data_IF_418917353007
#
_entry.id   IF_418917353007
#
_cell.length_a   1.000
_cell.length_b   1.000
_cell.length_c   1.000
_cell.angle_alpha   90.00
_cell.angle_beta   90.00
_cell.angle_gamma   90.00
#
_symmetry.space_group_name_H-M   'P 1'
#
loop_
_entity.id
_entity.type
_entity.pdbx_description
1 polymer ?
#
# COMPACT_ATOMS: atom_id res chain seq x y z
N UNK A 1 12.28 -1.20 -39.10
CA UNK A 1 12.51 -2.05 -38.25
C UNK A 1 13.62 -2.26 -37.54
N UNK A 2 13.86 -1.93 -36.15
CA UNK A 2 14.20 -2.16 -34.95
C UNK A 2 14.54 -3.16 -34.26
N UNK A 3 15.18 -4.29 -34.72
CA UNK A 3 15.01 -5.13 -33.32
C UNK A 3 15.57 -5.01 -31.59
N UNK A 4 13.92 -4.54 -31.02
CA UNK A 4 14.60 -4.64 -29.10
C UNK A 4 16.03 -5.64 -28.85
N UNK A 5 17.04 -4.96 -28.41
CA UNK A 5 17.69 -6.19 -27.69
C UNK A 5 17.15 -6.75 -26.48
N UNK A 6 17.36 -8.18 -27.02
CA UNK A 6 17.08 -8.43 -25.37
C UNK A 6 17.81 -8.61 -24.62
N UNK A 7 17.75 -7.35 -23.36
CA UNK A 7 18.71 -7.75 -22.27
C UNK A 7 17.87 -8.98 -21.90
N UNK A 8 19.05 -9.60 -21.66
CA UNK A 8 18.76 -10.86 -20.28
C UNK A 8 19.02 -10.26 -19.59
N UNK A 9 18.13 -10.12 -18.51
CA UNK A 9 17.57 -10.48 -17.43
C UNK A 9 18.20 -11.21 -16.56
N UNK A 10 19.22 -11.41 -15.61
CA UNK A 10 19.81 -12.58 -15.12
C UNK A 10 17.76 -12.67 -14.45
N UNK A 11 17.91 -14.44 -14.03
CA UNK A 11 16.78 -14.93 -13.01
C UNK A 11 16.63 -14.28 -12.23
N UNK A 12 15.73 -13.51 -11.84
CA UNK A 12 15.21 -12.87 -10.85
C UNK A 12 15.71 -13.68 -9.42
N UNK A 13 16.70 -13.38 -8.24
CA UNK A 13 16.56 -14.73 -7.23
C UNK A 13 15.08 -14.54 -6.38
N UNK A 14 15.05 -15.92 -5.73
CA UNK A 14 13.54 -15.95 -4.65
C UNK A 14 13.61 -14.19 -3.78
N UNK A 15 14.91 -13.52 -3.67
CA UNK A 15 14.78 -12.57 -2.45
C UNK A 15 14.50 -11.15 -3.46
N UNK A 16 15.66 -11.30 -4.69
CA UNK A 16 14.95 -10.14 -5.34
C UNK A 16 13.38 -10.07 -5.42
N UNK A 17 12.66 -11.18 -6.04
CA UNK A 17 10.85 -10.98 -6.01
C UNK A 17 10.51 -10.49 -5.12
N UNK A 18 10.61 -10.98 -3.62
CA UNK A 18 10.08 -10.67 -2.34
C UNK A 18 10.88 -8.67 -1.97
N UNK A 19 11.71 -8.64 -2.36
CA UNK A 19 12.08 -6.76 -2.27
C UNK A 19 11.04 -6.45 -3.43
N UNK A 20 10.84 -6.77 -4.93
CA UNK A 20 10.30 -6.43 -5.41
C UNK A 20 8.09 -6.05 -5.13
N UNK A 21 8.37 -7.41 -4.39
CA UNK A 21 6.57 -7.24 -4.06
C UNK A 21 6.75 -6.55 -3.05
N UNK A 22 7.55 -5.90 -2.18
CA UNK A 22 7.66 -5.58 -0.56
C UNK A 22 7.44 -3.33 -1.52
N UNK A 23 8.48 -3.65 -2.72
CA UNK A 23 8.20 -2.38 -3.06
C UNK A 23 6.79 -1.69 -3.69
N UNK A 24 6.59 -2.78 -4.27
CA UNK A 24 4.94 -2.50 -5.54
C UNK A 24 3.76 -2.51 -4.73
N UNK A 25 3.70 -3.27 -3.23
CA UNK A 25 2.85 -3.42 -2.07
C UNK A 25 2.68 -1.63 -1.53
N UNK A 26 3.68 -1.37 -1.64
CA UNK A 26 4.04 -0.37 -0.85
C UNK A 26 3.54 1.04 -1.54
N UNK A 27 3.92 0.87 -3.23
CA UNK A 27 3.47 1.65 -4.09
C UNK A 27 1.65 2.05 -4.62
N UNK A 28 1.54 0.74 -4.76
CA UNK A 28 0.01 -0.05 -4.52
C UNK A 28 -1.31 0.44 -3.76
N UNK A 29 -0.94 1.07 -1.87
CA UNK A 29 -1.05 1.54 -1.32
C UNK A 29 -1.25 2.98 -1.48
N UNK A 30 -0.12 3.76 -2.05
CA UNK A 30 0.02 5.05 -2.17
C UNK A 30 -1.11 5.49 -3.21
N UNK A 31 -1.11 4.70 -4.22
CA UNK A 31 -1.45 5.00 -5.70
C UNK A 31 -3.52 4.87 -4.96
N UNK A 32 -3.51 4.07 -4.20
CA UNK A 32 -4.94 3.37 -3.98
C UNK A 32 -5.22 4.42 -3.06
N UNK A 33 -4.68 4.81 -2.11
CA UNK A 33 -5.00 6.03 -0.86
C UNK A 33 -5.43 7.69 -1.95
N UNK A 34 -4.29 7.87 -2.85
CA UNK A 34 -4.63 8.76 -3.20
C UNK A 34 -5.65 8.60 -4.76
N UNK A 35 -6.23 7.60 -5.04
CA UNK A 35 -7.23 7.25 -6.20
C UNK A 35 -6.98 7.60 -7.33
N UNK A 36 -5.34 7.01 -7.70
CA UNK A 36 -4.55 7.41 -9.22
C UNK A 36 -5.23 5.93 -9.78
N UNK A 37 -6.04 5.45 -9.94
CA UNK A 37 -6.58 4.27 -10.46
C UNK A 37 -5.54 3.33 -11.58
N UNK A 38 -4.91 4.16 -12.78
CA UNK A 38 -4.15 3.59 -13.75
C UNK A 38 -2.69 3.21 -13.23
N UNK A 39 -1.86 3.86 -12.20
CA UNK A 39 -0.90 3.32 -11.80
C UNK A 39 -1.45 2.55 -10.52
N UNK A 40 -2.26 2.40 -9.65
CA UNK A 40 -2.66 1.43 -8.75
C UNK A 40 -2.72 -0.03 -9.34
N UNK A 41 -3.22 0.35 -10.77
CA UNK A 41 -4.03 -0.97 -11.72
C UNK A 41 -2.19 -1.51 -12.48
N UNK A 42 -1.39 -0.75 -12.66
CA UNK A 42 -0.12 -1.33 -12.79
C UNK A 42 0.72 -1.59 -11.89
N UNK A 43 1.11 -1.10 -10.46
CA UNK A 43 1.34 -1.89 -9.52
C UNK A 43 0.93 -3.35 -8.73
N UNK A 44 -0.71 -3.30 -9.37
CA UNK A 44 -1.25 -4.66 -9.07
C UNK A 44 -0.85 -5.62 -10.06
N UNK A 45 -0.89 -5.17 -11.12
CA UNK A 45 -0.30 -6.42 -12.37
C UNK A 45 0.81 -7.08 -12.10
N UNK A 46 2.02 -6.07 -11.34
CA UNK A 46 3.27 -6.20 -11.31
C UNK A 46 3.45 -6.87 -10.23
N UNK A 47 2.60 -7.04 -9.10
CA UNK A 47 2.68 -7.86 -7.83
C UNK A 47 2.11 -9.32 -8.06
N UNK A 48 1.00 -9.09 -8.98
CA UNK A 48 0.20 -10.55 -9.70
C UNK A 48 1.68 -11.47 -10.16
N UNK A 49 2.23 -10.63 -11.13
CA UNK A 49 3.60 -11.41 -11.75
C UNK A 49 4.24 -11.75 -10.89
N UNK A 50 4.68 -10.98 -10.13
CA UNK A 50 5.70 -11.39 -9.13
C UNK A 50 5.30 -12.66 -8.02
N UNK A 51 4.26 -12.82 -7.51
CA UNK A 51 3.21 -13.67 -6.78
C UNK A 51 2.83 -15.31 -7.61
N UNK A 52 2.61 -14.91 -8.75
CA UNK A 52 2.95 -15.85 -9.89
C UNK A 52 4.19 -16.39 -10.30
N UNK A 53 5.55 -15.93 -10.19
CA UNK A 53 6.91 -16.30 -10.18
C UNK A 53 6.90 -17.08 -8.74
N UNK A 54 6.96 -16.81 -7.62
CA UNK A 54 7.12 -17.01 -6.19
C UNK A 54 6.49 -18.47 -6.01
N UNK A 55 5.07 -18.70 -6.64
CA UNK A 55 4.40 -19.90 -5.92
C UNK A 55 4.96 -20.74 -7.26
N UNK A 56 5.24 -20.39 -8.53
CA UNK A 56 5.26 -21.06 -9.67
C UNK A 56 6.96 -22.07 -9.77
N UNK A 57 8.09 -20.87 -9.89
CA UNK A 57 9.15 -21.24 -9.81
C UNK A 57 9.30 -21.62 -8.12
N UNK A 58 9.52 -20.74 -6.98
CA UNK A 58 10.47 -21.05 -6.13
C UNK A 58 8.88 -22.11 -4.98
N UNK A 59 7.74 -21.92 -5.33
CA UNK A 59 7.09 -23.18 -4.73
C UNK A 59 6.46 -22.94 -2.75
N UNK A 60 6.88 -21.02 -3.41
CA UNK A 60 6.29 -20.49 -1.98
C UNK A 60 5.10 -20.45 -1.54
N UNK A 61 4.50 -20.80 -0.39
CA UNK A 61 2.96 -20.61 0.22
C UNK A 61 2.38 -19.60 -0.19
N UNK A 62 1.54 -19.00 -0.72
CA UNK A 62 0.44 -18.04 -0.98
C UNK A 62 0.42 -17.11 0.54
N UNK A 63 -0.14 -17.88 1.64
CA UNK A 63 0.24 -17.20 2.95
C UNK A 63 1.16 -16.80 3.33
N UNK A 64 2.67 -16.90 2.85
CA UNK A 64 3.89 -16.41 3.26
C UNK A 64 3.90 -15.22 2.52
N UNK A 65 3.56 -15.05 1.21
CA UNK A 65 3.84 -14.23 0.25
C UNK A 65 2.63 -12.90 0.67
N UNK A 66 1.25 -13.27 1.07
CA UNK A 66 0.35 -11.99 1.79
C UNK A 66 1.08 -11.44 2.95
N UNK A 67 1.56 -12.70 3.88
CA UNK A 67 2.23 -11.55 5.02
C UNK A 67 3.05 -10.79 4.46
N UNK A 68 4.18 -10.97 3.97
CA UNK A 68 5.66 -10.17 3.46
C UNK A 68 4.62 -8.68 2.74
N UNK A 69 3.64 -8.73 1.90
CA UNK A 69 2.31 -7.59 1.42
C UNK A 69 2.24 -6.91 2.28
N UNK A 70 1.39 -7.62 3.40
CA UNK A 70 0.60 -6.82 4.79
C UNK A 70 1.55 -6.37 5.56
N UNK A 71 2.71 -6.96 5.68
CA UNK A 71 4.14 -6.64 6.26
C UNK A 71 4.47 -5.65 6.13
N UNK A 72 4.53 -5.17 5.02
CA UNK A 72 5.70 -3.84 3.78
C UNK A 72 4.50 -2.71 4.26
N UNK A 73 2.73 -3.00 3.83
CA UNK A 73 2.03 -1.57 3.62
C UNK A 73 1.55 -1.49 5.05
N UNK A 74 1.53 -2.44 6.26
CA UNK A 74 1.50 -1.98 7.39
C UNK A 74 2.82 -1.26 7.64
N UNK A 75 4.11 -1.36 7.28
CA UNK A 75 4.80 -0.76 7.88
C UNK A 75 5.35 1.00 7.48
N UNK A 76 5.11 0.84 6.07
CA UNK A 76 4.77 1.57 5.28
C UNK A 76 3.61 2.67 6.00
N UNK A 77 2.60 2.53 6.09
CA UNK A 77 1.80 3.03 6.54
C UNK A 77 2.13 3.99 8.25
N UNK A 78 2.82 2.72 9.02
CA UNK A 78 2.97 3.11 10.21
C UNK A 78 4.19 4.14 10.27
N UNK A 79 4.81 4.19 9.20
CA UNK A 79 5.94 5.35 9.18
C UNK A 79 4.87 6.63 8.76
N UNK A 80 3.92 6.51 7.62
CA UNK A 80 3.43 8.01 7.33
C UNK A 80 2.53 8.48 8.36
N UNK A 81 1.74 7.10 9.22
CA UNK A 81 0.93 8.09 10.80
C UNK A 81 2.11 9.19 11.26
N UNK A 82 3.08 8.37 11.46
CA UNK A 82 4.43 8.83 12.54
C UNK A 82 4.77 10.46 11.79
N UNK A 83 5.00 10.33 10.65
CA UNK A 83 5.14 11.90 9.98
C UNK A 83 3.82 12.73 10.21
N UNK A 84 3.19 12.00 10.00
CA UNK A 84 1.46 13.16 10.23
C UNK A 84 1.43 14.23 11.44
N UNK A 85 1.91 12.80 12.31
CA UNK A 85 1.45 13.17 13.94
C UNK A 85 3.10 13.96 14.44
N UNK A 86 4.44 13.84 13.74
CA UNK A 86 5.15 14.75 13.58
C UNK A 86 4.64 16.24 13.22
N UNK A 87 3.72 16.01 11.46
CA UNK A 87 3.81 17.53 11.17
C UNK A 87 2.58 18.08 12.21
N UNK A 88 1.55 17.50 12.84
CA UNK A 88 0.71 17.55 13.36
C UNK A 88 1.10 18.69 14.39
N UNK A 89 2.15 17.81 15.50
CA UNK A 89 2.68 18.56 16.41
C UNK A 89 3.81 20.28 15.54
N UNK A 90 3.95 20.25 15.23
CA UNK A 90 4.31 21.07 14.30
C UNK A 90 3.28 22.66 14.02
N UNK A 91 2.76 21.99 13.62
CA UNK A 91 1.30 23.13 13.17
C UNK A 91 0.48 23.35 14.93
N UNK A 92 0.61 22.56 15.38
CA UNK A 92 -0.18 22.91 16.83
C UNK A 92 0.50 24.10 17.25
N UNK A 93 2.44 23.66 18.07
CA UNK A 93 2.93 24.92 18.16
C UNK A 93 2.91 26.28 17.15
N UNK A 94 2.75 26.13 16.09
CA UNK A 94 2.76 27.07 15.26
C UNK A 94 1.73 27.66 15.48
N UNK A 95 0.52 27.19 15.81
CA UNK A 95 -1.09 28.09 15.69
C UNK A 95 -0.79 28.47 17.12
N UNK A 96 -0.09 27.75 17.73
CA UNK A 96 -0.32 28.65 19.97
C UNK A 96 0.51 29.58 19.95
N UNK A 97 1.58 29.81 18.87
CA UNK A 97 2.77 31.15 19.23
C UNK A 97 1.66 32.21 18.31
N UNK A 98 1.35 31.81 17.30
CA UNK A 98 0.47 33.28 17.07
C UNK A 98 -0.74 34.05 17.65
N UNK A 99 0.25 35.75 17.75
CA UNK A 99 -0.72 36.26 18.42
C UNK A 99 -2.22 36.27 17.86
N UNK A 100 -3.31 36.73 19.00
CA UNK A 100 -4.37 37.13 18.44
C UNK A 100 -4.43 38.56 18.36
N UNK A 101 -5.60 38.42 17.47
CA UNK A 101 -5.66 40.14 17.10
C UNK A 101 -4.84 40.97 16.39
N UNK A 102 -4.57 40.04 15.29
CA UNK A 102 -3.97 40.65 13.81
C UNK A 102 -4.50 39.77 12.57
N UNK A 103 -5.30 40.55 11.95
CA UNK A 103 -6.10 40.16 10.67
C UNK A 103 -5.38 39.04 9.41
N UNK A 104 -3.81 39.28 9.69
CA UNK A 104 -2.86 38.50 9.27
C UNK A 104 -2.65 36.93 9.82
N UNK A 105 -2.57 37.15 11.08
CA UNK A 105 -2.69 36.10 12.12
C UNK A 105 -3.52 35.29 12.20
N UNK A 106 -4.91 35.79 11.78
CA UNK A 106 -6.23 35.53 12.39
C UNK A 106 -6.68 34.31 10.98
N UNK A 107 -5.72 35.16 9.64
CA UNK A 107 -5.78 34.01 8.71
C UNK A 107 -4.68 33.38 8.37
N UNK A 108 -3.98 32.94 9.08
CA UNK A 108 -3.19 32.16 9.26
C UNK A 108 -3.04 31.40 10.35
N UNK A 109 -4.11 31.46 11.67
CA UNK A 109 -5.11 30.73 12.23
C UNK A 109 -6.03 29.84 11.39
N UNK A 110 -6.66 30.40 10.65
CA UNK A 110 -7.52 29.70 9.62
C UNK A 110 -6.65 28.48 8.78
N UNK A 111 -5.44 28.73 8.37
CA UNK A 111 -5.42 28.05 7.07
C UNK A 111 -4.30 27.08 7.94
N UNK A 112 -3.62 27.03 9.19
CA UNK A 112 -3.27 26.24 10.27
C UNK A 112 -4.54 25.11 10.27
N UNK A 113 -5.08 25.72 10.51
CA UNK A 113 -6.57 24.70 11.35
C UNK A 113 -7.30 24.00 10.38
N UNK A 114 -7.55 24.44 8.53
CA UNK A 114 -7.40 23.50 7.73
C UNK A 114 -6.45 22.12 7.48
N UNK A 115 -5.29 22.80 7.36
CA UNK A 115 -3.88 21.89 7.63
C UNK A 115 -4.30 21.00 8.53
N UNK A 116 -4.48 21.05 9.92
CA UNK A 116 -4.64 20.27 10.78
C UNK A 116 -5.92 19.05 10.71
N UNK A 117 -7.24 19.71 10.03
CA UNK A 117 -8.29 18.41 9.61
C UNK A 117 -8.16 17.79 8.41
N UNK A 118 -7.25 18.27 8.12
CA UNK A 118 -7.00 17.58 7.03
C UNK A 118 -6.33 16.29 7.06
N UNK A 119 -5.33 16.78 7.79
CA UNK A 119 -4.07 15.77 8.24
C UNK A 119 -5.44 14.79 9.31
N UNK A 120 -5.46 15.28 10.11
CA UNK A 120 -6.51 14.33 11.00
C UNK A 120 -7.36 13.35 10.64
N UNK A 121 -8.24 13.59 9.18
CA UNK A 121 -8.81 12.78 8.53
C UNK A 121 -8.19 12.14 7.70
N UNK A 122 -6.67 12.57 7.76
CA UNK A 122 -5.58 11.20 6.92
C UNK A 122 -5.38 10.12 7.39
N UNK A 123 -5.57 10.45 9.34
CA UNK A 123 -5.07 9.76 10.39
C UNK A 123 -6.02 8.24 10.09
N UNK A 124 -7.57 9.12 10.43
CA UNK A 124 -8.40 8.12 10.63
C UNK A 124 -8.66 7.51 9.80
N UNK A 125 -8.57 7.35 8.23
CA UNK A 125 -8.37 6.33 7.18
C UNK A 125 -8.54 4.73 7.87
N UNK A 126 -9.33 3.88 7.92
CA UNK A 126 -8.84 2.32 7.93
C UNK A 126 -7.92 1.82 6.98
N UNK A 127 -6.51 1.28 7.17
CA UNK A 127 -5.63 0.50 6.55
C UNK A 127 -6.38 -0.58 5.71
N UNK A 128 -6.50 -1.56 6.95
CA UNK A 128 -7.04 -3.04 6.76
C UNK A 128 -7.66 -3.26 5.36
N UNK A 129 -9.03 -2.41 5.11
CA UNK A 129 -9.62 -2.98 3.76
C UNK A 129 -9.25 -2.30 2.72
N UNK A 130 -7.91 -1.17 2.92
CA UNK A 130 -7.22 -0.70 1.73
C UNK A 130 -5.65 -2.41 1.12
N UNK A 131 -5.63 -2.57 2.03
CA UNK A 131 -4.59 -3.75 2.42
C UNK A 131 -5.05 -4.68 1.91
N UNK A 132 -6.32 -5.20 2.52
CA UNK A 132 -6.63 -6.38 1.97
C UNK A 132 -7.20 -6.23 0.21
N UNK A 133 -7.50 -5.32 0.06
CA UNK A 133 -8.30 -5.53 -1.29
C UNK A 133 -7.19 -5.27 -2.44
N UNK A 134 -5.95 -4.71 -1.67
CA UNK A 134 -4.66 -5.26 -2.83
C UNK A 134 -3.91 -6.23 -2.69
N UNK A 135 -3.71 -7.27 -1.84
CA UNK A 135 -3.93 -8.25 -1.15
C UNK A 135 -5.22 -9.44 -2.61
N UNK A 136 -6.26 -9.00 -2.22
CA UNK A 136 -6.75 -9.85 -2.91
C UNK A 136 -7.02 -9.89 -4.92
N UNK A 137 -6.95 -8.29 -5.12
CA UNK A 137 -6.45 -8.34 -6.47
C UNK A 137 -5.34 -8.78 -7.25
N UNK A 138 -4.29 -8.59 -6.29
CA UNK A 138 -2.99 -9.33 -6.62
C UNK A 138 -3.02 -10.64 -6.75
N UNK A 139 -3.37 -11.40 -6.27
CA UNK A 139 -3.16 -13.38 -5.70
C UNK A 139 -4.44 -13.23 -6.98
N UNK A 140 -6.10 -13.05 -7.08
CA UNK A 140 -7.15 -13.15 -7.96
C UNK A 140 -6.04 -12.93 -8.76
N UNK A 141 -6.21 -12.15 -9.56
CA UNK A 141 -5.14 -12.14 -11.04
C UNK A 141 -3.88 -12.92 -10.96
N UNK A 142 -2.78 -13.41 -9.85
CA UNK A 142 -2.17 -14.36 -10.20
C UNK A 142 -2.07 -15.57 -10.53
N UNK A 143 -3.94 -16.13 -10.00
CA UNK A 143 -4.35 -16.73 -10.26
C UNK A 143 -5.03 -17.29 -11.31
N UNK A 144 -6.16 -16.04 -11.90
CA UNK A 144 -6.47 -16.07 -13.21
C UNK A 144 -5.55 -15.89 -14.41
N UNK A 145 -4.92 -15.10 -14.22
CA UNK A 145 -4.26 -14.18 -15.48
C UNK A 145 -2.71 -14.84 -15.62
N UNK A 146 -2.12 -14.88 -14.73
CA UNK A 146 -0.15 -15.71 -14.49
C UNK A 146 0.02 -16.75 -14.49
N UNK A 147 -1.57 -17.51 -14.12
CA UNK A 147 -1.43 -18.94 -14.29
C UNK A 147 -0.65 -19.36 -13.27
N UNK A 148 -0.80 -18.79 -11.91
CA UNK A 148 -0.27 -19.68 -10.68
C UNK A 148 -0.69 -20.50 -10.00
N UNK A 149 -0.05 -21.44 -9.77
CA UNK A 149 -1.04 -22.88 -9.39
C UNK A 149 -1.50 -22.43 -7.50
N UNK A 150 -2.48 -22.91 -7.49
CA UNK A 150 -3.38 -22.76 -6.50
C UNK A 150 -3.11 -24.02 -5.42
N UNK A 151 -2.93 -23.35 -4.16
CA UNK A 151 -2.40 -24.68 -3.38
C UNK A 151 -3.16 -25.48 -3.17
N UNK A 152 -3.59 -27.17 -2.21
CA UNK A 152 -4.61 -27.50 -2.27
C UNK A 152 -4.23 -26.95 -0.80
N UNK A 153 -6.24 -26.54 -0.81
CA UNK A 153 -6.52 -25.88 0.94
C UNK A 153 -6.18 -24.61 0.88
N UNK A 154 -5.87 -23.98 -0.30
CA UNK A 154 -5.79 -22.57 0.14
C UNK A 154 -6.77 -22.08 -0.43
N UNK A 155 -7.67 -21.11 0.07
CA UNK A 155 -8.98 -20.34 -0.40
C UNK A 155 -8.79 -18.45 -0.18
N UNK A 156 -8.62 -17.54 -1.61
CA UNK A 156 -8.32 -16.66 -1.31
C UNK A 156 -9.52 -15.86 -0.36
N UNK A 157 -10.88 -16.95 -0.69
CA UNK A 157 -12.09 -15.71 -0.08
C UNK A 157 -12.09 -15.77 1.52
N UNK A 158 -11.11 -17.00 1.89
CA UNK A 158 -11.33 -17.26 3.16
C UNK A 158 -10.61 -16.17 3.90
N UNK A 159 -9.55 -15.47 3.31
CA UNK A 159 -8.74 -14.53 3.62
C UNK A 159 -9.56 -12.69 3.66
N UNK A 160 -10.18 -12.92 2.93
CA UNK A 160 -11.43 -11.80 2.63
C UNK A 160 -12.57 -11.98 3.96
N UNK A 161 -12.70 -13.00 4.06
CA UNK A 161 -13.67 -13.26 5.17
C UNK A 161 -13.36 -13.03 6.88
N UNK A 162 -12.18 -12.90 7.13
CA UNK A 162 -11.26 -13.04 8.20
C UNK A 162 -11.73 -11.70 8.83
N UNK A 163 -11.46 -10.89 7.98
CA UNK A 163 -11.26 -9.06 8.06
C UNK A 163 -12.88 -8.81 8.31
N UNK A 164 -13.34 -8.99 7.71
CA UNK A 164 -15.40 -8.48 7.87
C UNK A 164 -15.58 -8.92 9.39
N UNK A 165 -14.79 -9.83 9.90
CA UNK A 165 -15.00 -9.71 11.68
C UNK A 165 -15.03 -9.26 12.45
N UNK A 166 -14.17 -7.92 11.89
CA UNK A 166 -13.98 -7.07 13.14
C UNK A 166 -14.47 -5.91 13.74
N UNK A 167 -15.50 -5.72 13.46
CA UNK A 167 -17.08 -4.67 13.83
C UNK A 167 -17.74 -5.04 14.23
N UNK A 168 -18.18 -5.03 15.78
CA UNK A 168 -19.18 -5.10 16.23
C UNK A 168 -20.26 -4.51 16.35
#
# INVERSE_FOLDING_TARGET
>A
MYPLSKGKSSPKTRHDLYELLQKHSINALRYKKNKVENNYQREVSLLSHYCALLINTYKENPISIITVIESAMNASHAMELKAIDDELQLLFNRRKALPANNAYCEREIADLTFKISDLELKKSTPITDVTEGIIFDALDRAFKNDGAKIPVGFNLYDYQKSSMRLFP
#
